data_IF_854203374848
#
_entry.id   IF_854203374848
#
_cell.length_a   1.000
_cell.length_b   1.000
_cell.length_c   1.000
_cell.angle_alpha   90.00
_cell.angle_beta   90.00
_cell.angle_gamma   90.00
#
_symmetry.space_group_name_H-M   'P 1'
#
loop_
_entity.id
_entity.type
_entity.pdbx_description
1 polymer ?
#
# COMPACT_ATOMS: atom_id res chain seq x y z
N UNK A 1 9.52 -8.15 19.77
CA UNK A 1 9.43 -6.73 20.66
C UNK A 1 9.77 -5.78 19.91
N UNK A 2 10.32 -5.48 18.38
CA UNK A 2 9.96 -4.40 17.67
C UNK A 2 9.04 -3.85 17.14
N UNK A 3 7.85 -5.02 16.89
CA UNK A 3 6.49 -4.57 16.62
C UNK A 3 5.61 -3.41 17.06
N UNK A 4 5.97 -2.84 18.18
CA UNK A 4 4.91 -1.89 19.53
C UNK A 4 5.73 -0.90 19.67
N UNK A 5 7.10 -0.64 18.43
CA UNK A 5 7.92 0.37 18.76
C UNK A 5 6.86 2.01 18.87
N UNK A 6 6.37 2.95 19.27
CA UNK A 6 6.14 4.37 18.84
C UNK A 6 6.47 4.77 17.97
N UNK A 7 7.95 4.51 17.75
CA UNK A 7 8.93 5.13 16.64
C UNK A 7 8.09 4.39 15.28
N UNK A 8 8.16 3.11 15.20
CA UNK A 8 7.80 2.21 13.79
C UNK A 8 6.32 2.39 13.75
N UNK A 9 5.23 2.52 14.68
CA UNK A 9 3.69 2.91 14.46
C UNK A 9 3.89 4.28 13.99
N UNK A 10 5.06 4.99 14.52
CA UNK A 10 4.49 6.71 14.10
C UNK A 10 5.49 6.85 12.67
N UNK A 11 5.84 6.04 11.62
CA UNK A 11 6.60 6.84 10.88
C UNK A 11 6.49 7.54 10.21
N UNK A 12 5.08 7.27 9.94
CA UNK A 12 4.26 8.38 8.69
C UNK A 12 4.30 9.95 9.42
N UNK A 13 4.17 9.81 10.30
CA UNK A 13 4.57 11.40 11.43
C UNK A 13 5.82 11.49 11.05
N UNK A 14 6.60 10.84 11.34
CA UNK A 14 8.37 11.30 11.72
C UNK A 14 8.49 11.38 10.14
N UNK A 15 7.82 10.80 8.83
CA UNK A 15 8.45 11.43 7.98
C UNK A 15 7.59 12.90 7.24
N UNK A 16 6.74 13.25 7.48
CA UNK A 16 6.05 14.31 7.70
C UNK A 16 6.93 15.64 8.05
N UNK A 17 7.27 15.33 9.89
CA UNK A 17 8.04 16.45 10.50
C UNK A 17 9.40 16.64 9.82
N UNK A 18 10.17 15.39 9.57
CA UNK A 18 11.22 15.54 8.29
C UNK A 18 10.96 16.27 7.01
N UNK A 19 10.12 15.99 6.35
CA UNK A 19 9.85 16.53 5.13
C UNK A 19 9.28 18.21 5.59
N UNK A 20 8.13 18.32 6.29
CA UNK A 20 7.43 19.52 6.69
C UNK A 20 8.27 20.71 7.20
N UNK A 21 9.64 20.10 8.14
CA UNK A 21 10.37 21.53 8.84
C UNK A 21 11.17 21.97 8.10
N UNK A 22 11.94 20.72 7.38
CA UNK A 22 13.47 21.54 6.33
C UNK A 22 12.69 22.47 5.37
N UNK A 23 11.20 21.89 4.76
CA UNK A 23 10.50 22.84 3.92
C UNK A 23 10.23 23.82 3.76
N UNK A 24 9.76 23.66 4.81
CA UNK A 24 9.03 25.27 5.24
C UNK A 24 9.98 26.72 5.81
N UNK A 25 11.14 25.87 6.75
CA UNK A 25 12.55 26.81 6.73
C UNK A 25 12.87 27.12 5.02
N UNK A 26 13.29 26.55 4.18
CA UNK A 26 13.36 26.65 3.18
C UNK A 26 12.52 27.59 2.19
N UNK A 27 11.45 27.21 2.57
CA UNK A 27 10.42 28.40 1.52
C UNK A 27 10.47 29.70 2.01
N UNK A 28 10.47 29.77 3.53
CA UNK A 28 10.34 30.95 3.84
C UNK A 28 11.88 31.87 3.78
N UNK A 29 12.92 31.39 4.14
CA UNK A 29 14.50 31.78 3.64
C UNK A 29 14.00 32.22 2.09
N UNK A 30 13.87 31.48 1.40
CA UNK A 30 13.80 31.45 -0.43
C UNK A 30 12.64 32.56 -0.52
N UNK A 31 11.83 32.78 0.45
CA UNK A 31 10.17 33.77 0.01
C UNK A 31 9.58 33.50 -0.77
N UNK A 32 9.22 31.95 -0.99
CA UNK A 32 8.60 31.12 -2.09
C UNK A 32 7.13 31.37 -1.52
N UNK A 33 6.68 31.25 -0.71
CA UNK A 33 6.01 32.09 0.12
C UNK A 33 5.46 32.87 1.23
N UNK A 34 4.88 34.06 1.35
CA UNK A 34 5.42 35.27 2.21
C UNK A 34 3.74 35.51 3.29
N UNK A 35 3.30 34.29 2.87
CA UNK A 35 1.99 34.40 4.39
C UNK A 35 1.47 33.23 4.40
N UNK A 36 0.78 32.91 6.02
CA UNK A 36 0.33 31.66 5.67
C UNK A 36 -0.50 31.02 4.68
N UNK A 37 -1.75 32.67 3.93
CA UNK A 37 -2.57 31.70 3.07
C UNK A 37 -1.89 31.49 2.09
N UNK A 38 -0.75 32.10 1.45
CA UNK A 38 0.00 31.14 0.44
C UNK A 38 0.58 29.82 0.68
N UNK A 39 0.82 29.58 1.77
CA UNK A 39 1.47 28.21 2.57
C UNK A 39 -0.16 27.11 2.10
N UNK A 40 -0.95 27.79 2.79
CA UNK A 40 -2.52 27.26 2.96
C UNK A 40 -2.95 27.14 0.87
N UNK A 41 -2.53 27.68 0.46
CA UNK A 41 -2.81 27.52 -1.26
C UNK A 41 -2.30 26.60 -1.89
N UNK A 42 -0.77 26.53 -1.68
CA UNK A 42 -0.05 25.13 -1.78
C UNK A 42 -0.08 24.03 -1.19
N UNK A 43 -0.77 23.75 0.28
CA UNK A 43 -0.95 22.61 0.47
C UNK A 43 -2.32 22.03 -0.48
N UNK A 44 -3.65 23.36 -0.23
CA UNK A 44 -4.59 23.08 -1.39
C UNK A 44 -4.21 22.50 -2.67
N UNK A 45 -3.30 23.24 -3.44
CA UNK A 45 -3.10 22.52 -4.93
C UNK A 45 -2.18 21.62 -5.11
N UNK A 46 -1.47 20.87 -3.79
CA UNK A 46 -0.89 19.72 -3.99
C UNK A 46 -2.36 18.96 -3.37
N UNK A 47 -3.08 18.76 -2.40
CA UNK A 47 -4.03 17.90 -2.34
C UNK A 47 -5.35 18.09 -3.32
N UNK A 48 -5.28 19.13 -4.55
CA UNK A 48 -5.94 18.93 -5.60
C UNK A 48 -5.56 18.27 -6.60
N UNK A 49 -4.05 17.77 -6.65
CA UNK A 49 -3.39 17.31 -7.39
C UNK A 49 -3.59 15.89 -7.27
N UNK A 50 -4.16 15.32 -6.12
CA UNK A 50 -4.31 14.12 -5.60
C UNK A 50 -5.88 13.47 -5.96
N UNK A 51 -6.67 14.85 -6.30
CA UNK A 51 -8.57 14.30 -6.24
C UNK A 51 -8.09 13.25 -6.89
N UNK A 52 -7.66 12.76 -8.39
CA UNK A 52 -8.19 11.69 -9.26
C UNK A 52 -7.86 10.47 -8.07
N UNK A 53 -6.63 10.37 -7.41
CA UNK A 53 -6.24 9.62 -6.92
C UNK A 53 -7.13 8.78 -5.02
N UNK A 54 -7.40 10.39 -4.66
CA UNK A 54 -8.68 9.90 -3.62
C UNK A 54 -10.32 9.48 -3.80
N UNK A 55 -10.37 9.67 -5.28
CA UNK A 55 -12.01 8.98 -6.17
C UNK A 55 -11.81 7.62 -6.18
N UNK A 56 -10.56 7.16 -6.52
CA UNK A 56 -9.91 5.66 -6.92
C UNK A 56 -9.79 4.52 -5.84
N UNK A 57 -9.18 5.61 -4.56
CA UNK A 57 -8.93 4.83 -2.91
C UNK A 57 -10.37 5.11 -2.94
N UNK A 58 -11.37 6.20 -2.59
CA UNK A 58 -12.67 5.60 -2.15
C UNK A 58 -13.48 4.80 -2.54
N UNK A 59 -14.00 4.46 -3.84
CA UNK A 59 -14.47 3.28 -4.33
C UNK A 59 -13.55 2.10 -3.93
N UNK A 60 -12.34 2.05 -4.21
CA UNK A 60 -11.58 0.78 -3.72
C UNK A 60 -11.47 0.19 -1.82
N UNK A 61 -11.68 1.40 -1.37
CA UNK A 61 -12.02 0.71 -0.01
C UNK A 61 -13.68 0.57 0.40
N UNK A 62 -14.31 0.95 -0.46
CA UNK A 62 -15.67 0.31 -0.17
C UNK A 62 -16.20 -1.07 -0.91
N UNK A 63 -14.97 -1.02 -2.08
CA UNK A 63 -14.83 -2.66 -2.64
C UNK A 63 -14.21 -3.76 -1.44
N UNK A 64 -13.68 -3.11 -0.48
CA UNK A 64 -12.46 -3.54 0.47
C UNK A 64 -13.39 -3.95 1.70
N UNK A 65 -14.67 -2.82 1.77
CA UNK A 65 -15.52 -3.10 3.14
C UNK A 65 -16.63 -4.47 2.62
N UNK A 66 -16.99 -4.21 1.51
CA UNK A 66 -17.46 -5.36 0.64
C UNK A 66 -17.35 -6.54 0.95
N UNK A 67 -16.23 -6.64 0.42
CA UNK A 67 -15.63 -7.62 0.60
C UNK A 67 -15.09 -8.39 1.71
N UNK A 68 -14.62 -7.80 2.63
CA UNK A 68 -14.81 -8.07 4.14
C UNK A 68 -15.71 -8.34 4.65
N UNK A 69 -17.02 -7.49 4.61
CA UNK A 69 -18.36 -8.06 5.17
C UNK A 69 -18.96 -9.41 4.61
N UNK A 70 -18.59 -9.39 3.43
CA UNK A 70 -19.31 -10.97 2.87
C UNK A 70 -18.43 -11.97 2.68
N UNK A 71 -17.18 -11.81 3.75
CA UNK A 71 -16.57 -12.97 3.20
C UNK A 71 -15.79 -13.00 2.49
N UNK A 72 -15.75 -12.61 0.96
CA UNK A 72 -15.94 -13.01 0.05
C UNK A 72 -13.81 -13.02 -0.12
N UNK A 73 -13.19 -12.56 0.58
CA UNK A 73 -11.71 -12.17 0.38
C UNK A 73 -11.09 -13.47 0.97
N UNK A 74 -12.18 -13.57 2.61
CA UNK A 74 -11.72 -15.50 3.15
C UNK A 74 -11.48 -16.08 1.97
N UNK A 75 -12.67 -16.59 1.38
CA UNK A 75 -13.20 -17.47 0.59
C UNK A 75 -12.15 -17.84 -0.57
N UNK A 76 -11.73 -16.49 -1.33
CA UNK A 76 -11.23 -16.51 -2.18
C UNK A 76 -9.35 -16.86 -2.09
N UNK A 77 -9.00 -16.34 -0.89
CA UNK A 77 -7.62 -16.67 0.12
C UNK A 77 -7.45 -18.03 0.55
N UNK A 78 -8.43 -18.27 0.77
CA UNK A 78 -8.80 -19.94 1.37
C UNK A 78 -8.32 -20.67 0.01
N UNK A 79 -9.62 -20.35 -1.38
CA UNK A 79 -9.55 -21.46 -2.41
C UNK A 79 -8.37 -21.28 -2.86
N UNK A 80 -7.29 -19.74 -3.22
CA UNK A 80 -6.87 -19.53 -3.90
C UNK A 80 -5.18 -20.24 -3.36
N UNK A 81 -5.10 -20.49 -2.21
CA UNK A 81 -3.60 -20.98 -0.92
C UNK A 81 -4.08 -22.77 -1.09
N UNK A 82 -5.06 -23.35 -1.63
CA UNK A 82 -5.54 -24.38 -2.00
C UNK A 82 -4.77 -24.84 -2.72
N UNK A 83 -5.38 -23.82 -4.21
CA UNK A 83 -4.41 -24.11 -5.45
C UNK A 83 -3.18 -23.98 -5.46
N UNK A 84 -2.36 -22.98 -4.86
CA UNK A 84 -1.37 -22.66 -4.23
C UNK A 84 -0.30 -23.88 -4.12
N UNK A 85 -0.80 -24.87 -3.41
CA UNK A 85 -0.36 -25.84 -2.01
C UNK A 85 0.50 -26.43 -2.22
N UNK A 86 1.44 -26.97 -1.92
CA UNK A 86 2.84 -27.94 -2.14
C UNK A 86 3.47 -27.19 -3.29
N UNK A 87 3.41 -25.88 -3.63
CA UNK A 87 4.45 -25.50 -4.87
C UNK A 87 5.64 -24.88 -4.24
N UNK A 88 6.59 -25.28 -4.90
CA UNK A 88 8.23 -24.48 -4.39
C UNK A 88 7.98 -23.36 -4.70
N UNK A 89 8.77 -22.75 -3.55
CA UNK A 89 8.69 -20.93 -3.22
C UNK A 89 9.16 -19.86 -4.60
N UNK A 90 10.13 -20.73 -5.55
CA UNK A 90 10.42 -20.06 -6.75
C UNK A 90 9.16 -19.94 -7.13
N UNK A 91 8.82 -20.86 -7.50
CA UNK A 91 7.46 -21.00 -8.90
C UNK A 91 6.69 -19.51 -8.18
N UNK A 92 6.02 -19.86 -7.21
CA UNK A 92 5.17 -18.99 -6.60
C UNK A 92 5.69 -17.59 -6.80
N UNK A 93 7.06 -16.80 -6.24
CA UNK A 93 7.28 -15.81 -6.81
C UNK A 93 6.98 -15.15 -7.77
N UNK A 94 7.43 -15.96 -8.88
CA UNK A 94 7.57 -15.96 -10.45
C UNK A 94 6.18 -15.81 -10.50
N UNK A 95 5.11 -16.43 -10.23
CA UNK A 95 3.93 -16.37 -10.29
C UNK A 95 3.09 -15.22 -9.90
N UNK A 96 3.68 -15.05 -8.82
CA UNK A 96 3.45 -13.33 -8.53
C UNK A 96 3.80 -11.98 -9.61
N UNK A 97 5.28 -12.07 -9.79
CA UNK A 97 6.54 -11.33 -10.55
C UNK A 97 5.05 -11.26 -11.71
N UNK A 98 4.93 -12.52 -12.55
CA UNK A 98 3.80 -12.35 -14.13
C UNK A 98 2.71 -11.77 -14.11
N UNK A 99 1.82 -11.75 -12.53
CA UNK A 99 0.60 -11.44 -12.44
C UNK A 99 0.70 -10.18 -12.37
N UNK A 100 1.88 -9.50 -11.45
CA UNK A 100 1.85 -8.16 -11.18
C UNK A 100 2.15 -7.56 -12.76
N UNK A 101 3.03 -8.11 -13.31
CA UNK A 101 3.45 -7.77 -14.49
C UNK A 101 1.99 -7.30 -15.98
N UNK A 102 1.35 -8.47 -15.84
CA UNK A 102 0.17 -8.75 -16.26
C UNK A 102 -0.63 -7.19 -16.07
N UNK A 103 -0.96 -7.39 -14.48
CA UNK A 103 -1.67 -6.12 -13.97
C UNK A 103 -1.30 -4.67 -14.37
N UNK A 104 0.11 -4.60 -14.40
CA UNK A 104 0.72 -3.35 -14.92
C UNK A 104 0.48 -2.91 -16.76
N UNK A 105 -0.10 -3.62 -17.24
CA UNK A 105 -0.60 -3.52 -18.54
C UNK A 105 -1.93 -3.02 -18.77
N UNK A 106 -2.85 -2.88 -17.57
CA UNK A 106 -3.65 -2.61 -17.21
C UNK A 106 -3.99 -1.10 -16.21
N UNK A 107 -3.17 -1.19 -15.05
CA UNK A 107 -3.03 -0.37 -14.17
C UNK A 107 -1.74 0.71 -14.09
N UNK A 108 -1.74 1.18 -15.04
CA UNK A 108 -0.07 2.26 -14.35
C UNK A 108 -0.26 3.08 -13.11
N UNK A 109 -1.45 2.75 -12.03
CA UNK A 109 -0.80 3.49 -10.64
C UNK A 109 -0.41 2.19 -9.81
N UNK A 110 0.82 1.85 -9.35
CA UNK A 110 1.47 0.93 -8.45
C UNK A 110 0.58 0.76 -7.25
N UNK A 111 0.19 2.00 -6.78
CA UNK A 111 -0.01 2.47 -5.13
C UNK A 111 -1.80 1.73 -5.52
N UNK A 112 -2.23 2.28 -6.48
CA UNK A 112 -3.64 1.81 -7.00
C UNK A 112 -4.29 0.05 -6.92
N UNK A 113 -3.05 -0.34 -7.84
CA UNK A 113 -2.86 -1.65 -8.12
C UNK A 113 -2.89 -2.74 -6.30
N UNK A 114 -1.95 -1.90 -6.04
CA UNK A 114 -1.58 -3.19 -4.41
C UNK A 114 -2.56 -2.84 -3.36
N UNK A 115 -3.01 -1.59 -3.34
CA UNK A 115 -4.52 -1.20 -2.63
C UNK A 115 -5.44 -2.44 -2.71
N UNK A 116 -5.49 -2.45 -3.87
CA UNK A 116 -6.83 -3.80 -4.35
C UNK A 116 -6.21 -5.06 -4.63
N UNK A 117 -5.25 -5.39 -4.68
CA UNK A 117 -4.62 -6.83 -4.62
C UNK A 117 -3.80 -7.08 -3.13
N UNK A 118 -3.73 -6.35 -2.23
CA UNK A 118 -3.53 -6.88 -1.02
C UNK A 118 -3.80 -7.72 -0.16
N UNK A 119 -5.61 -6.92 0.06
CA UNK A 119 -6.60 -7.51 1.32
C UNK A 119 -6.66 -9.47 0.54
N UNK A 120 -6.45 -9.47 -0.67
CA UNK A 120 -6.47 -10.82 -0.79
C UNK A 120 -5.44 -11.44 -0.90
N UNK A 121 -4.51 -11.55 -1.73
CA UNK A 121 -2.97 -11.61 -1.86
C UNK A 121 -2.40 -12.58 -0.46
N UNK A 122 -2.24 -11.02 0.63
CA UNK A 122 -1.24 -11.46 1.59
C UNK A 122 -1.64 -12.33 2.14
N UNK A 123 -3.13 -12.51 2.64
CA UNK A 123 -4.35 -13.80 3.97
C UNK A 123 -3.92 -15.03 2.42
N UNK A 124 -3.99 -14.72 1.52
CA UNK A 124 -3.55 -16.16 0.30
C UNK A 124 -2.13 -16.82 0.50
N UNK A 125 -1.18 -15.99 0.55
CA UNK A 125 0.10 -16.09 0.33
C UNK A 125 0.77 -16.78 1.86
N UNK A 126 -0.25 -15.97 2.58
CA UNK A 126 0.05 -16.28 4.31
C UNK A 126 -0.68 -17.87 4.57
N UNK A 127 -1.47 -18.02 4.27
CA UNK A 127 -2.29 -19.75 4.32
C UNK A 127 -1.60 -20.44 2.88
N UNK A 128 -1.18 -20.06 2.33
CA UNK A 128 -0.59 -20.58 1.25
C UNK A 128 1.13 -21.69 1.79
N UNK A 129 1.39 -21.02 2.97
CA UNK A 129 2.80 -21.45 3.29
C UNK A 129 4.05 -20.63 2.87
N UNK A 130 4.00 -19.40 2.93
CA UNK A 130 5.12 -18.84 2.26
C UNK A 130 6.00 -17.88 3.37
N UNK A 131 6.10 -18.15 4.46
CA UNK A 131 7.19 -17.29 5.25
C UNK A 131 7.42 -18.76 5.69
N UNK A 132 7.08 -19.82 4.95
CA UNK A 132 7.74 -21.33 6.10
C UNK A 132 8.38 -21.50 5.41
N UNK A 133 8.44 -21.96 3.68
CA UNK A 133 9.52 -22.72 3.07
C UNK A 133 10.52 -22.23 3.08
N UNK A 134 11.15 -20.99 3.32
CA UNK A 134 12.50 -20.61 3.50
C UNK A 134 13.13 -20.26 4.48
N UNK A 135 12.06 -20.83 6.06
CA UNK A 135 12.88 -21.22 7.11
C UNK A 135 12.75 -22.76 7.68
N UNK A 136 11.86 -24.04 7.11
CA UNK A 136 12.54 -25.15 7.65
C UNK A 136 13.03 -25.84 7.14
N UNK A 137 14.56 -25.44 7.24
CA UNK A 137 16.05 -26.32 6.74
C UNK A 137 16.86 -26.01 7.96
N UNK A 138 16.49 -25.34 9.00
CA UNK A 138 17.26 -25.43 10.35
C UNK A 138 16.04 -25.72 11.32
#
# INVERSE_FOLDING_TARGET
MLNDAPIINGVGLLILILFLVPGLVYGVMMKVFNSTKDLGKMLADSMASMGSFIVIVFFAAQLLAFLEWSNLGVIVAVKGAAILQGQNGIVLILGIILLSALINLLIGSASAKWGILAPIFVPMLMLGRFPSSIHTNV
#
